data_IF_187697126230
#
_entry.id   IF_187697126230
#
_cell.length_a   1.000
_cell.length_b   1.000
_cell.length_c   1.000
_cell.angle_alpha   90.00
_cell.angle_beta   90.00
_cell.angle_gamma   90.00
#
_symmetry.space_group_name_H-M   'P 1'
#
loop_
_entity.id
_entity.type
_entity.pdbx_description
1 polymer ?
#
# COMPACT_ATOMS: atom_id res chain seq x y z
N UNK A 1 10.81 -4.06 8.60
CA UNK A 1 9.78 -3.26 7.93
C UNK A 1 8.40 -3.82 9.26
N UNK A 2 8.69 -3.07 9.91
CA UNK A 2 7.06 -3.12 10.93
C UNK A 2 6.68 -2.06 11.58
N UNK A 3 6.03 -1.50 10.51
CA UNK A 3 4.51 -0.63 10.67
C UNK A 3 3.38 -1.13 10.58
N UNK A 4 3.46 -2.23 11.11
CA UNK A 4 2.56 -3.23 11.52
C UNK A 4 2.48 -3.63 12.91
N UNK A 5 3.13 -3.25 13.88
CA UNK A 5 3.07 -3.25 15.42
C UNK A 5 3.10 -2.27 15.69
N UNK A 6 2.18 -0.81 15.47
CA UNK A 6 2.10 0.33 16.24
C UNK A 6 1.09 0.30 16.53
N UNK A 7 -0.45 -0.46 16.33
CA UNK A 7 -1.50 -0.48 16.44
C UNK A 7 -2.45 0.26 16.02
N UNK A 8 -2.24 1.08 14.54
CA UNK A 8 -2.50 1.92 13.60
C UNK A 8 -3.35 0.58 13.02
N UNK A 9 -4.80 0.62 12.78
CA UNK A 9 -5.56 -0.03 11.91
C UNK A 9 -4.94 0.50 10.30
N UNK A 10 -5.32 -0.56 9.83
CA UNK A 10 -5.03 0.08 8.16
C UNK A 10 -5.58 1.33 7.53
N UNK A 11 -6.80 1.41 7.86
CA UNK A 11 -7.66 2.83 8.17
C UNK A 11 -7.28 4.08 8.61
N UNK A 12 -6.40 3.95 9.91
CA UNK A 12 -5.66 4.77 10.43
C UNK A 12 -4.39 5.42 9.71
N UNK A 13 -4.03 4.62 9.53
CA UNK A 13 -2.80 4.76 8.37
C UNK A 13 -3.08 5.37 7.03
N UNK A 14 -4.20 4.59 6.26
CA UNK A 14 -4.42 5.46 5.23
C UNK A 14 -4.85 6.81 5.49
N UNK A 15 -5.61 7.04 6.41
CA UNK A 15 -6.20 8.42 6.85
C UNK A 15 -4.79 8.94 6.90
N UNK A 16 -3.65 8.45 7.93
CA UNK A 16 -2.48 9.97 8.13
C UNK A 16 -1.47 9.94 6.81
N UNK A 17 -2.11 9.28 5.62
CA UNK A 17 -0.87 9.09 4.28
C UNK A 17 -2.06 9.92 3.28
N UNK A 18 -3.34 10.12 3.66
CA UNK A 18 -3.87 10.93 2.75
C UNK A 18 -4.41 9.76 1.54
N UNK A 19 -4.76 8.81 1.73
CA UNK A 19 -5.02 7.31 0.56
C UNK A 19 -5.81 6.78 0.97
N UNK A 20 -6.90 6.25 0.02
CA UNK A 20 -7.81 5.47 0.05
C UNK A 20 -7.34 3.93 0.65
N UNK A 21 -8.22 3.42 1.67
CA UNK A 21 -7.61 2.13 2.78
C UNK A 21 -7.80 0.96 1.19
N UNK A 22 -8.58 0.93 0.34
CA UNK A 22 -8.39 -0.05 -0.89
C UNK A 22 -6.42 0.01 -1.34
N UNK A 23 -6.08 1.27 -1.48
CA UNK A 23 -4.74 1.79 -2.04
C UNK A 23 -4.07 1.10 -1.27
N UNK A 24 -4.32 1.10 0.27
CA UNK A 24 -2.98 0.60 1.12
C UNK A 24 -3.72 -0.92 1.30
N UNK A 25 -4.39 -0.91 1.08
CA UNK A 25 -4.94 -2.65 1.21
C UNK A 25 -3.77 -3.07 0.18
N UNK A 26 -4.00 -2.55 -1.13
CA UNK A 26 -3.44 -3.35 -2.08
C UNK A 26 -1.80 -3.20 -2.22
N UNK A 27 -1.39 -2.16 -1.23
CA UNK A 27 0.22 -1.93 -1.35
C UNK A 27 0.76 -3.24 -0.55
N UNK A 28 -0.04 -3.47 0.86
CA UNK A 28 -0.03 -4.77 1.81
C UNK A 28 -0.23 -5.86 1.22
N UNK A 29 -0.77 -6.25 0.04
CA UNK A 29 -0.95 -7.56 -0.42
C UNK A 29 0.11 -7.66 -1.22
N UNK A 30 0.35 -6.48 -1.96
CA UNK A 30 1.63 -6.75 -2.96
C UNK A 30 2.94 -6.66 -2.38
N UNK A 31 3.28 -5.91 -1.31
CA UNK A 31 4.43 -6.24 -0.48
C UNK A 31 4.64 -7.59 0.19
N UNK A 32 3.37 -8.27 0.64
CA UNK A 32 3.40 -9.62 1.36
C UNK A 32 3.98 -10.70 -0.15
N UNK A 33 3.46 -10.58 -1.30
CA UNK A 33 3.68 -10.88 -2.62
C UNK A 33 5.15 -11.12 -2.69
N UNK A 34 5.89 -9.83 -2.35
CA UNK A 34 7.03 -9.22 -3.07
C UNK A 34 6.79 -9.01 -4.32
N UNK A 35 6.23 -8.26 -4.56
CA UNK A 35 5.91 -7.75 -5.85
C UNK A 35 5.60 -6.11 -5.86
N UNK A 36 5.68 -5.34 -4.30
CA UNK A 36 5.67 -3.69 -4.26
C UNK A 36 6.84 -3.32 -4.60
N UNK A 37 7.38 -2.85 -6.32
CA UNK A 37 8.07 -2.43 -6.38
C UNK A 37 8.18 -0.79 -5.77
N UNK A 38 9.45 -0.07 -6.09
CA UNK A 38 9.43 1.47 -5.34
C UNK A 38 8.89 2.42 -6.40
N UNK A 39 8.61 3.65 -5.75
CA UNK A 39 7.72 4.75 -6.25
C UNK A 39 8.00 5.03 -7.77
N UNK A 40 9.34 4.57 -7.82
CA UNK A 40 9.45 5.05 -9.26
C UNK A 40 9.94 4.31 -10.74
N UNK A 41 8.75 3.45 -10.77
CA UNK A 41 8.69 2.20 -11.93
C UNK A 41 7.09 2.74 -12.03
N UNK A 42 6.85 3.12 -13.23
CA UNK A 42 5.56 3.28 -13.87
C UNK A 42 5.79 2.44 -15.19
N UNK A 43 5.46 1.80 -15.34
CA UNK A 43 4.15 1.31 -16.22
C UNK A 43 2.75 1.07 -15.45
N UNK A 44 1.81 2.24 -15.07
CA UNK A 44 0.55 1.44 -14.71
C UNK A 44 -0.17 1.82 -16.42
N UNK A 45 -0.59 0.48 -17.37
CA UNK A 45 -1.18 0.11 -18.12
C UNK A 45 -2.80 -0.01 -17.46
N UNK A 46 -3.61 1.11 -17.81
CA UNK A 46 -4.91 0.74 -17.45
C UNK A 46 -5.51 -0.61 -18.43
N UNK A 47 -6.05 -1.41 -18.11
CA UNK A 47 -6.67 -2.39 -18.76
C UNK A 47 -7.82 -2.24 -19.69
N UNK A 48 -7.41 -2.56 -20.85
CA UNK A 48 -8.25 -2.58 -22.05
C UNK A 48 -9.79 -2.16 -22.44
#
# INVERSE_FOLDING_TARGET
MRLVDTGLTLAAAARSLGISDQTLFNWVKAHRQGRLTGADIKPVTPEQ
#
